data_IF_576529110159
#
_entry.id   IF_576529110159
#
_cell.length_a   1.000
_cell.length_b   1.000
_cell.length_c   1.000
_cell.angle_alpha   90.00
_cell.angle_beta   90.00
_cell.angle_gamma   90.00
#
_symmetry.space_group_name_H-M   'P 1'
#
loop_
_entity.id
_entity.type
_entity.pdbx_description
1 polymer ?
#
# COMPACT_ATOMS: atom_id res chain seq x y z
N UNK A 1 -1.38 -14.97 -10.79
CA UNK A 1 -0.19 -13.73 -11.23
C UNK A 1 -0.30 -12.82 -10.84
N UNK A 2 -1.43 -11.87 -10.46
CA UNK A 2 -1.56 -10.87 -9.72
C UNK A 2 -1.24 -10.60 -7.77
N UNK A 3 -1.70 -12.33 -7.64
CA UNK A 3 -1.50 -12.16 -5.95
C UNK A 3 0.33 -12.38 -5.40
N UNK A 4 0.61 -12.62 -6.27
CA UNK A 4 2.34 -13.44 -6.13
C UNK A 4 3.36 -11.96 -6.25
N UNK A 5 2.74 -11.35 -7.82
CA UNK A 5 3.30 -9.53 -7.92
C UNK A 5 2.93 -8.87 -6.33
N UNK A 6 1.79 -9.11 -5.78
CA UNK A 6 1.52 -8.42 -5.07
C UNK A 6 2.11 -8.68 -3.32
N UNK A 7 2.99 -10.03 -3.24
CA UNK A 7 3.09 -10.35 -2.34
C UNK A 7 4.58 -9.86 -2.32
N UNK A 8 5.35 -9.78 -3.09
CA UNK A 8 6.19 -9.46 -3.18
C UNK A 8 6.81 -8.09 -3.39
N UNK A 9 5.84 -7.53 -3.95
CA UNK A 9 5.94 -5.73 -3.75
C UNK A 9 5.70 -5.39 -2.33
N UNK A 10 4.99 -6.02 -1.83
CA UNK A 10 4.85 -5.36 -0.57
C UNK A 10 5.91 -5.87 0.42
N UNK A 11 6.39 -7.11 0.21
CA UNK A 11 7.80 -7.14 0.77
C UNK A 11 8.62 -6.06 0.48
N UNK A 12 9.01 -5.38 -0.80
CA UNK A 12 10.11 -4.45 -1.06
C UNK A 12 9.33 -3.35 -0.45
N UNK A 13 8.17 -3.00 -0.19
CA UNK A 13 7.90 -1.63 -0.17
C UNK A 13 7.65 -1.65 1.76
N UNK A 14 7.98 -2.50 2.24
CA UNK A 14 7.29 -2.78 3.80
C UNK A 14 8.68 -1.40 4.94
N UNK A 15 9.60 -1.64 4.82
CA UNK A 15 10.71 -0.73 4.64
C UNK A 15 10.18 0.81 4.96
N UNK A 16 9.60 1.32 3.25
CA UNK A 16 9.29 2.84 3.25
C UNK A 16 7.56 2.89 3.89
N UNK A 17 6.90 1.91 4.61
CA UNK A 17 5.52 1.92 4.81
C UNK A 17 5.71 2.25 5.99
N UNK A 18 7.15 1.38 7.10
CA UNK A 18 7.24 1.48 8.38
C UNK A 18 7.60 3.59 8.40
N UNK A 19 8.72 3.85 7.61
CA UNK A 19 8.89 5.00 7.50
C UNK A 19 7.96 6.15 7.61
N UNK A 20 7.15 5.78 6.77
CA UNK A 20 5.58 6.50 6.71
C UNK A 20 5.07 6.64 7.86
N UNK A 21 5.30 5.82 8.48
CA UNK A 21 4.16 5.63 9.65
C UNK A 21 4.78 6.24 11.00
N UNK A 22 5.89 6.36 11.35
CA UNK A 22 6.86 6.51 12.31
C UNK A 22 6.75 8.17 11.58
N UNK A 23 6.76 9.17 10.75
CA UNK A 23 6.55 10.54 10.18
C UNK A 23 5.31 11.03 10.84
N UNK A 24 4.27 10.03 10.24
CA UNK A 24 2.51 10.26 10.72
C UNK A 24 2.30 10.40 12.23
N UNK A 25 3.02 9.24 12.88
CA UNK A 25 2.98 9.61 14.34
C UNK A 25 3.34 10.37 14.73
N UNK A 26 4.50 10.94 14.22
CA UNK A 26 5.62 12.57 14.50
C UNK A 26 4.62 13.38 14.60
N UNK A 27 3.89 13.78 13.60
CA UNK A 27 3.14 15.02 13.22
C UNK A 27 1.76 14.65 14.17
N UNK A 28 0.81 13.59 14.44
CA UNK A 28 0.16 13.09 15.35
C UNK A 28 0.52 13.52 16.56
N UNK A 29 1.64 13.36 16.75
CA UNK A 29 2.32 13.62 18.20
C UNK A 29 2.49 14.73 18.69
N UNK A 30 2.71 15.85 17.60
CA UNK A 30 2.89 17.28 17.82
C UNK A 30 1.75 18.10 16.92
N UNK A 31 0.62 17.64 16.79
CA UNK A 31 -0.77 17.90 16.88
C UNK A 31 -1.41 17.97 17.98
N UNK A 32 -0.99 16.64 18.67
CA UNK A 32 -1.50 16.55 19.99
C UNK A 32 -1.10 17.49 21.06
N UNK A 33 -0.05 17.57 21.15
CA UNK A 33 0.81 18.26 21.91
C UNK A 33 0.45 19.94 21.70
N UNK A 34 0.34 20.36 20.69
CA UNK A 34 -0.37 21.58 20.61
C UNK A 34 -1.77 22.01 20.61
N UNK A 35 -2.52 21.64 20.42
CA UNK A 35 -4.16 21.01 20.29
C UNK A 35 -4.28 20.56 21.55
N UNK A 36 -4.18 19.87 22.06
CA UNK A 36 -4.39 19.30 23.82
C UNK A 36 -5.06 20.95 24.63
N UNK A 37 -6.35 20.51 25.21
CA UNK A 37 -6.65 21.29 26.11
C UNK A 37 -5.76 21.52 27.55
N UNK A 38 -4.94 22.56 27.55
CA UNK A 38 -4.87 22.76 28.92
C UNK A 38 -5.30 22.66 30.35
N UNK A 39 -6.78 23.58 29.80
CA UNK A 39 -7.26 23.80 31.09
C UNK A 39 -8.71 22.61 31.20
N UNK A 40 -9.02 22.21 32.85
CA UNK A 40 -9.76 21.14 32.97
C UNK A 40 -11.47 21.27 32.16
N UNK A 41 -12.00 20.77 31.43
CA UNK A 41 -13.46 20.64 30.65
C UNK A 41 -14.01 19.06 31.07
N UNK A 42 -15.70 20.22 31.20
CA UNK A 42 -16.25 18.90 30.72
C UNK A 42 -17.50 18.74 29.77
N UNK A 43 -17.83 18.07 29.06
CA UNK A 43 -18.97 18.01 27.87
C UNK A 43 -20.85 18.50 28.50
N UNK A 44 -20.41 18.06 29.76
CA UNK A 44 -22.15 18.07 30.26
C UNK A 44 -22.30 19.45 30.85
N UNK A 45 -21.22 20.12 31.25
CA UNK A 45 -21.39 21.85 31.90
C UNK A 45 -20.37 22.23 31.20
N UNK A 46 -20.81 23.74 30.23
CA UNK A 46 -19.97 24.83 30.00
C UNK A 46 -18.71 24.99 30.77
N UNK A 47 -18.24 25.10 30.35
CA UNK A 47 -16.76 25.95 31.14
C UNK A 47 -16.29 27.03 30.16
N UNK A 48 -16.33 28.03 31.11
CA UNK A 48 -15.57 29.31 30.52
C UNK A 48 -14.04 29.49 30.85
N UNK A 49 -13.30 29.36 30.53
CA UNK A 49 -12.14 29.62 30.38
C UNK A 49 -10.99 30.10 28.69
N UNK A 50 -10.15 31.02 28.96
CA UNK A 50 -9.47 31.49 28.24
C UNK A 50 -8.37 30.52 27.05
N UNK A 51 -8.31 28.97 27.23
CA UNK A 51 -8.08 28.18 26.22
C UNK A 51 -8.77 27.68 25.13
N UNK A 52 -7.65 28.18 24.29
CA UNK A 52 -7.97 28.51 22.59
C UNK A 52 -8.53 26.77 22.65
N UNK A 53 -8.24 25.48 23.04
CA UNK A 53 -8.15 24.23 22.58
C UNK A 53 -9.48 23.89 23.21
N UNK A 54 -10.03 24.14 24.28
CA UNK A 54 -11.19 23.93 24.91
C UNK A 54 -12.11 23.58 24.06
N UNK A 55 -12.64 22.51 23.91
CA UNK A 55 -14.09 22.00 23.40
C UNK A 55 -14.95 23.16 23.34
N UNK A 56 -15.50 24.00 24.62
CA UNK A 56 -16.00 24.51 24.73
C UNK A 56 -15.80 25.99 23.40
N UNK A 57 -14.82 26.33 23.40
CA UNK A 57 -14.59 27.29 22.74
C UNK A 57 -14.58 26.95 21.39
N UNK A 58 -14.53 26.08 20.38
CA UNK A 58 -14.53 25.36 19.67
C UNK A 58 -15.86 25.16 19.04
N UNK A 59 -16.39 25.19 19.68
CA UNK A 59 -18.17 24.79 19.77
C UNK A 59 -18.97 26.00 18.56
N UNK A 60 -19.58 25.27 18.07
CA UNK A 60 -20.50 25.85 17.23
C UNK A 60 -21.50 26.87 17.49
N UNK A 61 -21.54 28.06 17.40
CA UNK A 61 -21.80 29.63 17.96
C UNK A 61 -23.09 30.09 16.77
N UNK A 62 -24.18 29.97 17.45
CA UNK A 62 -25.31 30.72 16.80
C UNK A 62 -25.73 32.05 17.25
N UNK A 63 -25.45 33.01 16.34
CA UNK A 63 -26.03 34.77 17.24
C UNK A 63 -27.15 35.24 16.42
N UNK A 64 -27.61 35.85 16.94
CA UNK A 64 -28.91 36.17 16.33
C UNK A 64 -28.61 37.34 15.30
N UNK A 65 -29.08 37.77 14.39
CA UNK A 65 -28.84 39.09 13.01
C UNK A 65 -30.15 39.05 13.13
N UNK A 66 -30.43 40.35 13.53
CA UNK A 66 -31.60 41.59 13.67
C UNK A 66 -32.01 42.01 12.04
N UNK A 67 -32.74 42.43 12.50
CA UNK A 67 -33.59 43.05 10.59
C UNK A 67 -33.02 43.82 10.03
N UNK A 68 -31.95 45.15 10.77
CA UNK A 68 -30.91 46.05 11.00
C UNK A 68 -29.66 45.34 10.15
N UNK A 69 -29.69 44.07 10.14
CA UNK A 69 -28.36 43.60 9.94
C UNK A 69 -27.29 43.66 11.06
N UNK A 70 -27.34 43.72 12.12
CA UNK A 70 -26.00 44.15 13.21
C UNK A 70 -26.45 42.49 13.88
N UNK A 71 -25.66 41.67 13.95
CA UNK A 71 -25.07 40.83 14.67
C UNK A 71 -25.24 40.95 16.01
N UNK A 72 -25.78 39.94 16.76
CA UNK A 72 -25.92 39.91 18.81
C UNK A 72 -23.94 39.40 18.79
N UNK A 73 -23.64 40.26 19.64
CA UNK A 73 -22.16 39.80 20.00
C UNK A 73 -22.46 38.55 21.23
N UNK A 74 -23.33 38.20 21.62
CA UNK A 74 -23.83 37.01 22.50
C UNK A 74 -24.60 35.89 21.39
N UNK A 75 -23.76 35.02 21.52
CA UNK A 75 -24.38 33.74 20.85
C UNK A 75 -25.61 33.31 21.52
N UNK A 76 -26.40 33.14 20.94
CA UNK A 76 -28.43 32.62 21.31
C UNK A 76 -28.42 30.78 21.49
N UNK A 77 -27.47 30.38 20.74
CA UNK A 77 -27.13 29.29 21.09
C UNK A 77 -26.03 28.65 21.00
N UNK A 78 -25.09 27.29 21.72
CA UNK A 78 -23.92 27.05 21.59
C UNK A 78 -24.34 25.57 21.51
N UNK A 79 -23.74 25.28 20.24
CA UNK A 79 -23.96 23.74 20.10
C UNK A 79 -23.03 22.49 21.33
N UNK A 80 -23.35 22.09 22.47
CA UNK A 80 -22.35 21.31 22.94
C UNK A 80 -21.85 20.96 22.53
N UNK A 81 -20.41 20.58 22.73
CA UNK A 81 -18.96 19.95 22.14
C UNK A 81 -19.18 18.25 22.53
N UNK A 82 -18.43 17.75 21.80
CA UNK A 82 -18.82 16.18 21.72
C UNK A 82 -17.47 16.01 21.47
N UNK A 83 -16.97 15.00 21.38
CA UNK A 83 -15.08 14.55 21.62
C UNK A 83 -14.69 14.50 20.15
N UNK A 84 -15.40 14.71 18.74
CA UNK A 84 -15.07 14.76 17.46
C UNK A 84 -14.82 16.37 17.72
N UNK A 85 -15.73 17.48 18.94
CA UNK A 85 -15.53 18.83 18.57
C UNK A 85 -13.51 19.02 18.55
N UNK A 86 -12.77 18.72 19.40
CA UNK A 86 -11.71 18.30 19.35
C UNK A 86 -10.81 17.08 19.46
N UNK A 87 -10.87 16.18 18.33
CA UNK A 87 -9.97 15.06 18.16
C UNK A 87 -8.42 15.33 18.92
N UNK A 88 -8.21 16.38 19.37
CA UNK A 88 -6.56 15.99 20.00
C UNK A 88 -6.72 16.08 21.48
N UNK A 89 -7.85 15.62 21.89
CA UNK A 89 -7.70 15.66 23.46
C UNK A 89 -7.11 14.21 23.83
N UNK A 90 -7.61 13.39 22.83
CA UNK A 90 -6.77 12.00 23.49
C UNK A 90 -5.83 11.94 22.05
N UNK A 91 -4.45 10.93 22.09
CA UNK A 91 -3.74 11.13 21.24
C UNK A 91 -4.17 9.86 19.83
N UNK A 92 -5.07 8.82 20.82
CA UNK A 92 -5.40 7.71 19.55
C UNK A 92 -6.18 8.10 18.40
N UNK A 93 -7.17 9.71 18.94
CA UNK A 93 -7.90 10.27 18.46
C UNK A 93 -7.15 11.37 17.25
N UNK A 94 -6.08 12.17 18.02
CA UNK A 94 -5.27 12.23 17.37
C UNK A 94 -4.23 11.96 15.79
N UNK A 95 -3.81 10.69 16.32
CA UNK A 95 -3.60 9.55 15.21
C UNK A 95 -4.71 9.78 14.09
N UNK A 96 -5.79 9.07 14.87
CA UNK A 96 -6.88 9.12 13.62
C UNK A 96 -7.26 10.40 12.34
N UNK A 97 -6.82 11.87 13.20
CA UNK A 97 -7.54 12.61 12.75
C UNK A 97 -6.14 13.03 11.79
N UNK A 98 -4.82 12.98 12.24
CA UNK A 98 -4.10 12.81 11.03
C UNK A 98 -3.97 11.76 9.88
N UNK A 99 -4.23 10.83 9.89
CA UNK A 99 -4.64 9.53 9.05
C UNK A 99 -5.85 10.19 7.93
N UNK A 100 -6.88 10.86 8.61
CA UNK A 100 -8.18 11.29 7.86
C UNK A 100 -7.29 12.39 6.78
N UNK A 101 -6.48 12.97 7.67
CA UNK A 101 -5.55 14.18 7.19
C UNK A 101 -5.19 13.87 5.98
N UNK A 102 -4.20 12.85 6.12
CA UNK A 102 -3.09 12.16 5.31
C UNK A 102 -4.22 11.43 3.48
N UNK A 103 -5.51 11.43 4.04
CA UNK A 103 -6.54 10.82 3.03
C UNK A 103 -7.29 12.16 2.20
N UNK A 104 -6.70 13.18 2.37
CA UNK A 104 -7.58 14.41 2.66
C UNK A 104 -8.47 15.03 3.11
N UNK A 105 -8.73 14.36 3.99
CA UNK A 105 -10.23 15.37 5.10
C UNK A 105 -9.49 15.76 6.13
N UNK A 106 -9.62 17.16 5.70
CA UNK A 106 -8.83 18.05 7.50
C UNK A 106 -9.74 18.82 7.87
N UNK A 107 -10.87 18.06 7.85
CA UNK A 107 -12.66 18.66 9.04
C UNK A 107 -11.91 18.52 10.59
N UNK A 108 -11.13 18.20 10.76
CA UNK A 108 -10.35 17.65 12.21
C UNK A 108 -9.63 18.71 12.80
N UNK A 109 -8.96 19.33 11.36
CA UNK A 109 -7.56 20.50 12.04
C UNK A 109 -8.56 22.06 11.58
N UNK A 110 -9.67 22.06 11.13
CA UNK A 110 -10.48 23.31 10.53
C UNK A 110 -11.12 24.30 11.92
N UNK A 111 -10.62 23.66 12.75
CA UNK A 111 -11.69 24.25 14.18
C UNK A 111 -11.43 25.21 14.94
N UNK A 112 -9.42 25.66 14.54
CA UNK A 112 -8.76 26.82 14.56
C UNK A 112 -9.07 27.66 13.14
N UNK A 113 -9.04 29.09 14.16
CA UNK A 113 -8.32 30.50 13.14
C UNK A 113 -7.07 30.01 12.82
N UNK A 114 -7.05 30.01 11.43
CA UNK A 114 -5.39 30.11 10.95
C UNK A 114 -4.89 30.92 11.14
N UNK A 115 -5.31 32.37 10.89
CA UNK A 115 -4.38 33.91 11.56
C UNK A 115 -3.95 33.66 13.01
N UNK A 116 -4.80 33.04 13.95
CA UNK A 116 -4.42 33.42 15.09
C UNK A 116 -3.27 32.25 16.11
N UNK A 117 -3.45 31.15 14.85
CA UNK A 117 -2.31 30.31 15.61
C UNK A 117 -1.51 29.87 14.16
N UNK A 118 -0.30 30.49 14.19
CA UNK A 118 0.89 29.82 13.09
C UNK A 118 1.55 28.91 13.34
N UNK A 119 1.64 28.08 14.29
CA UNK A 119 2.25 26.93 14.26
C UNK A 119 1.56 25.82 13.86
N UNK A 120 0.15 26.25 14.65
CA UNK A 120 -0.76 25.05 13.72
C UNK A 120 -0.97 24.85 11.98
N UNK A 121 -0.98 26.63 11.41
CA UNK A 121 -0.84 26.36 10.05
C UNK A 121 0.64 25.69 8.78
N UNK A 122 1.40 26.61 10.19
CA UNK A 122 3.15 25.85 9.53
C UNK A 122 3.17 24.07 9.73
N UNK A 123 2.38 23.65 10.87
CA UNK A 123 2.63 22.06 10.98
C UNK A 123 1.55 21.28 9.36
N UNK A 124 0.48 22.07 9.32
CA UNK A 124 -0.57 21.80 7.98
C UNK A 124 0.52 21.25 7.03
N UNK A 125 0.85 22.98 6.07
CA UNK A 125 1.97 23.59 5.28
C UNK A 125 2.72 22.20 5.20
N UNK A 126 3.50 21.48 6.06
CA UNK A 126 4.63 21.28 6.13
C UNK A 126 4.43 19.21 6.32
N UNK A 127 2.85 18.96 6.70
CA UNK A 127 2.26 17.75 6.65
C UNK A 127 1.83 17.69 5.45
N UNK A 128 0.95 18.72 4.83
CA UNK A 128 1.01 18.69 3.05
C UNK A 128 2.76 18.02 2.33
N UNK A 129 2.98 18.74 2.40
CA UNK A 129 3.95 18.81 1.46
C UNK A 129 5.08 17.68 1.74
N UNK A 130 5.42 17.64 3.10
CA UNK A 130 6.30 16.39 2.98
C UNK A 130 5.52 14.90 2.85
N UNK A 131 4.57 14.48 4.04
CA UNK A 131 3.79 13.48 3.61
C UNK A 131 3.24 13.15 2.29
N UNK A 132 1.73 14.32 2.29
CA UNK A 132 0.86 14.52 0.97
C UNK A 132 0.87 14.20 -0.26
N UNK A 133 2.23 15.21 -0.60
CA UNK A 133 3.11 15.52 -1.95
C UNK A 133 4.21 14.56 -1.60
N UNK A 134 5.16 14.68 -1.44
CA UNK A 134 6.51 14.15 -1.09
C UNK A 134 6.78 12.95 -0.85
N UNK A 135 6.18 11.99 -0.39
CA UNK A 135 5.93 10.79 0.58
C UNK A 135 5.01 10.36 -0.24
N UNK A 136 3.56 10.28 -0.63
CA UNK A 136 2.86 9.63 -1.12
C UNK A 136 3.16 9.54 -2.65
N UNK A 137 3.84 10.25 -3.12
CA UNK A 137 4.70 10.09 -4.05
C UNK A 137 5.34 9.57 -5.07
N UNK A 138 6.24 9.68 -3.76
CA UNK A 138 7.76 8.46 -3.86
C UNK A 138 7.12 7.60 -3.55
N UNK A 139 6.11 6.78 -2.98
CA UNK A 139 5.75 5.66 -2.56
C UNK A 139 4.40 5.01 -3.88
N UNK A 140 3.98 5.69 -4.66
CA UNK A 140 3.32 5.42 -5.73
C UNK A 140 4.86 5.14 -6.63
N UNK A 141 5.46 5.98 -6.78
CA UNK A 141 6.84 5.72 -7.86
C UNK A 141 7.79 4.50 -7.39
N UNK A 142 8.11 4.09 -6.00
CA UNK A 142 8.45 3.02 -5.92
C UNK A 142 7.64 1.81 -6.11
N UNK A 143 6.33 2.02 -5.50
CA UNK A 143 5.30 0.60 -6.17
C UNK A 143 5.35 0.88 -7.83
N UNK A 144 5.38 1.44 -8.87
CA UNK A 144 5.06 1.15 -10.18
C UNK A 144 6.59 0.74 -10.45
N UNK A 145 7.57 0.94 -10.53
CA UNK A 145 8.92 0.29 -10.21
C UNK A 145 9.09 -0.63 -9.61
N UNK A 146 8.75 -1.33 -8.54
CA UNK A 146 8.49 -2.94 -8.40
C UNK A 146 7.57 -3.58 -9.11
N UNK A 147 6.64 -2.95 -9.24
CA UNK A 147 5.09 -3.55 -9.73
C UNK A 147 5.66 -3.77 -11.42
N UNK A 148 6.65 -2.92 -12.13
CA UNK A 148 7.14 -3.28 -13.75
C UNK A 148 8.41 -4.13 -13.88
N UNK A 149 9.21 -3.95 -12.61
CA UNK A 149 10.25 -5.13 -12.56
C UNK A 149 10.18 -6.70 -12.13
N UNK A 150 9.14 -6.44 -11.59
CA UNK A 150 8.28 -8.31 -10.91
C UNK A 150 7.42 -8.88 -12.40
N UNK A 151 6.85 -8.36 -13.26
CA UNK A 151 5.88 -8.46 -13.95
C UNK A 151 6.58 -9.33 -15.50
N UNK A 152 7.76 -10.02 -14.90
CA UNK A 152 8.17 -11.06 -15.59
C UNK A 152 7.40 -12.04 -15.66
N UNK A 153 6.89 -12.93 -16.49
CA UNK A 153 5.96 -14.30 -16.93
C UNK A 153 7.16 -15.60 -16.47
N UNK A 154 8.45 -15.30 -16.30
CA UNK A 154 9.55 -16.17 -15.89
C UNK A 154 9.11 -15.88 -14.16
N UNK A 155 9.35 -14.98 -13.46
CA UNK A 155 9.17 -15.51 -12.55
C UNK A 155 8.16 -15.90 -11.59
N UNK A 156 6.69 -15.52 -12.38
CA UNK A 156 5.61 -16.42 -12.11
C UNK A 156 5.81 -17.92 -11.81
N UNK A 157 6.35 -18.19 -12.80
CA UNK A 157 6.58 -19.72 -13.20
C UNK A 157 7.17 -20.44 -12.09
N UNK A 158 8.44 -19.81 -12.02
CA UNK A 158 9.38 -19.85 -10.55
C UNK A 158 8.70 -19.95 -9.43
N UNK A 159 7.76 -18.76 -9.06
CA UNK A 159 7.17 -19.05 -8.10
C UNK A 159 6.20 -19.77 -7.71
N UNK A 160 5.40 -20.26 -8.94
CA UNK A 160 4.44 -21.23 -9.11
C UNK A 160 4.95 -22.73 -8.52
N UNK A 161 5.97 -23.12 -9.16
CA UNK A 161 6.83 -24.36 -9.01
C UNK A 161 7.64 -24.71 -7.48
N UNK A 162 7.54 -23.22 -7.25
CA UNK A 162 8.48 -23.14 -5.63
C UNK A 162 7.13 -23.75 -4.76
N UNK A 163 6.08 -22.99 -4.71
CA UNK A 163 4.84 -23.32 -4.27
C UNK A 163 4.53 -24.57 -3.94
N UNK A 164 4.24 -25.31 -5.24
CA UNK A 164 4.47 -26.87 -5.69
C UNK A 164 5.15 -27.74 -5.03
N UNK A 165 6.38 -27.34 -4.69
CA UNK A 165 7.19 -27.92 -4.46
C UNK A 165 7.07 -27.92 -2.70
N UNK A 166 6.58 -26.79 -2.36
CA UNK A 166 6.74 -26.81 -0.67
C UNK A 166 5.08 -27.64 -0.44
N UNK A 167 4.01 -27.41 -0.94
CA UNK A 167 3.24 -28.22 -0.92
C UNK A 167 3.37 -29.84 -1.12
N UNK A 168 4.17 -30.31 -1.91
CA UNK A 168 4.63 -31.52 -2.12
C UNK A 168 5.52 -32.26 -0.93
N UNK A 169 6.27 -31.13 -0.23
CA UNK A 169 6.98 -31.34 0.38
C UNK A 169 6.51 -31.56 1.87
N UNK A 170 6.01 -30.45 1.75
CA UNK A 170 5.35 -30.17 3.51
C UNK A 170 4.20 -31.02 3.65
N UNK A 171 2.98 -30.61 2.99
CA UNK A 171 1.55 -30.84 2.93
C UNK A 171 0.96 -31.96 2.42
N UNK A 172 1.86 -32.60 1.83
CA UNK A 172 0.85 -33.96 1.08
C UNK A 172 1.77 -34.96 1.92
N UNK A 173 0.79 -35.74 2.37
CA UNK A 173 0.91 -37.03 3.04
C UNK A 173 1.78 -38.09 2.07
N UNK A 174 2.45 -39.80 2.70
CA UNK A 174 3.40 -40.42 1.70
C UNK A 174 2.08 -41.40 0.73
N UNK A 175 1.36 -41.34 1.10
CA UNK A 175 0.17 -41.76 -0.17
C UNK A 175 0.22 -40.95 -1.15
N UNK A 176 -0.52 -39.53 -0.76
CA UNK A 176 -1.01 -39.05 -1.66
C UNK A 176 0.31 -38.39 -2.95
N UNK A 177 1.91 -38.39 -2.58
CA UNK A 177 2.50 -37.81 -3.14
C UNK A 177 3.12 -39.37 -4.16
N UNK A 178 2.30 -41.00 -4.18
CA UNK A 178 2.52 -42.34 -5.01
C UNK A 178 0.83 -42.12 -5.59
N UNK A 179 0.20 -41.13 -5.76
CA UNK A 179 -0.66 -41.31 -6.69
C UNK A 179 -0.11 -40.81 -8.29
N UNK A 180 -0.33 -41.92 -9.07
CA UNK A 180 -0.32 -41.75 -10.38
C UNK A 180 -1.03 -41.18 -11.40
N UNK A 181 -2.47 -40.44 -10.66
CA UNK A 181 -3.07 -40.07 -11.19
C UNK A 181 -2.66 -38.25 -10.70
N UNK A 182 -2.26 -37.86 -10.04
CA UNK A 182 -1.65 -36.32 -9.58
C UNK A 182 -0.24 -36.25 -9.67
N UNK A 183 0.71 -37.68 -10.30
CA UNK A 183 2.21 -37.32 -10.36
C UNK A 183 2.40 -38.40 -11.41
N UNK A 184 1.86 -38.52 -12.36
CA UNK A 184 2.15 -39.36 -14.18
C UNK A 184 3.54 -39.04 -14.08
N UNK A 185 3.93 -40.51 -14.67
CA UNK A 185 4.92 -40.81 -14.90
C UNK A 185 5.63 -40.25 -16.10
N UNK A 186 4.83 -39.84 -16.89
CA UNK A 186 5.04 -39.17 -18.33
C UNK A 186 4.16 -38.06 -18.59
N UNK A 187 4.86 -37.05 -18.75
CA UNK A 187 3.86 -36.00 -19.16
C UNK A 187 4.90 -35.25 -20.72
N UNK A 188 3.07 -35.04 -21.07
CA UNK A 188 3.00 -34.98 -22.63
C UNK A 188 2.77 -33.26 -22.80
N UNK A 189 3.69 -32.97 -23.19
CA UNK A 189 3.66 -31.53 -23.78
C UNK A 189 4.15 -31.28 -25.39
N UNK A 190 3.17 -30.18 -25.52
CA UNK A 190 3.07 -29.84 -27.04
C UNK A 190 3.50 -28.59 -26.84
N UNK A 191 4.94 -28.16 -28.49
CA UNK A 191 5.55 -27.16 -28.19
C UNK A 191 5.66 -27.02 -30.10
N UNK A 192 4.97 -25.72 -30.40
CA UNK A 192 5.94 -25.06 -31.97
C UNK A 192 6.90 -25.30 -31.83
N UNK A 193 7.64 -26.14 -33.43
CA UNK A 193 9.34 -26.27 -33.74
C UNK A 193 9.59 -25.15 -33.51
N UNK A 194 8.87 -23.93 -34.17
CA UNK A 194 10.00 -22.54 -34.14
C UNK A 194 10.23 -21.83 -32.86
N UNK A 195 9.29 -22.59 -31.62
CA UNK A 195 9.77 -21.85 -30.45
C UNK A 195 10.43 -22.59 -30.22
N UNK A 196 10.62 -23.55 -30.07
CA UNK A 196 11.54 -24.82 -29.76
C UNK A 196 13.33 -24.05 -29.99
N UNK A 197 13.12 -23.98 -31.55
CA UNK A 197 14.29 -23.89 -32.12
C UNK A 197 14.82 -22.24 -31.97
N UNK A 198 13.87 -21.34 -31.50
CA UNK A 198 14.11 -20.08 -31.01
C UNK A 198 15.24 -20.12 -29.97
N UNK A 199 14.48 -20.93 -28.74
CA UNK A 199 14.97 -21.47 -27.48
C UNK A 199 16.24 -22.13 -27.49
N UNK A 200 16.78 -22.96 -28.67
CA UNK A 200 17.85 -23.54 -28.41
C UNK A 200 19.03 -22.61 -29.04
N UNK A 201 18.67 -21.74 -30.21
CA UNK A 201 19.57 -20.73 -30.82
C UNK A 201 20.22 -19.44 -29.31
N UNK A 202 18.51 -19.04 -28.54
CA UNK A 202 18.80 -18.32 -27.24
C UNK A 202 19.94 -19.25 -26.21
N UNK A 203 20.04 -20.65 -26.14
CA UNK A 203 20.55 -20.99 -25.03
C UNK A 203 22.36 -20.91 -25.29
N UNK A 204 22.78 -21.26 -23.97
CA UNK A 204 24.16 -20.68 -23.60
C UNK A 204 24.69 -22.08 -24.31
N UNK A 205 25.66 -22.52 -24.76
CA UNK A 205 26.49 -24.02 -25.32
C UNK A 205 27.16 -24.78 -24.01
N UNK A 206 27.36 -23.89 -23.50
CA UNK A 206 27.60 -24.52 -21.51
C UNK A 206 26.52 -25.43 -20.68
N UNK A 207 24.82 -24.68 -21.20
CA UNK A 207 23.39 -24.82 -20.84
C UNK A 207 23.17 -26.10 -21.85
N UNK A 208 23.47 -25.82 -23.16
CA UNK A 208 23.00 -27.09 -23.85
C UNK A 208 23.27 -28.28 -23.64
N UNK A 209 24.61 -28.25 -22.98
CA UNK A 209 25.57 -29.27 -22.95
C UNK A 209 25.12 -30.21 -21.58
N UNK A 210 24.98 -29.39 -20.59
CA UNK A 210 24.25 -29.77 -19.57
C UNK A 210 22.67 -30.66 -19.53
N UNK A 211 22.30 -29.57 -20.44
CA UNK A 211 20.48 -29.93 -20.76
C UNK A 211 20.78 -31.25 -21.51
N UNK A 212 21.42 -31.69 -22.88
CA UNK A 212 21.54 -33.36 -22.74
C UNK A 212 22.16 -34.23 -22.68
N UNK A 213 22.95 -33.76 -21.68
CA UNK A 213 23.25 -34.80 -20.42
C UNK A 213 22.47 -35.11 -19.49
N UNK A 214 21.40 -34.35 -19.16
CA UNK A 214 19.98 -34.59 -18.07
C UNK A 214 19.26 -35.20 -18.77
N UNK A 215 18.94 -35.30 -19.91
CA UNK A 215 18.11 -35.94 -20.42
C UNK A 215 17.97 -36.05 -22.24
N UNK A 216 19.26 -37.11 -22.17
CA UNK A 216 19.81 -37.67 -23.63
C UNK A 216 19.06 -37.91 -24.92
N UNK A 217 17.53 -38.95 -24.62
CA UNK A 217 16.71 -39.34 -25.50
C UNK A 217 16.11 -37.60 -26.54
N UNK A 218 15.47 -37.26 -25.25
CA UNK A 218 14.98 -35.57 -25.62
C UNK A 218 15.88 -34.50 -26.74
N UNK A 219 17.47 -34.77 -25.66
CA UNK A 219 18.52 -33.64 -26.56
C UNK A 219 18.81 -34.09 -28.31
N UNK A 220 18.77 -35.51 -28.34
CA UNK A 220 19.07 -36.30 -29.50
C UNK A 220 17.59 -35.78 -30.68
N UNK A 221 16.68 -36.10 -30.32
CA UNK A 221 14.85 -36.03 -30.57
C UNK A 221 15.09 -34.25 -30.94
N UNK A 222 15.83 -33.48 -30.63
CA UNK A 222 15.64 -32.26 -30.58
C UNK A 222 16.79 -31.80 -31.06
N UNK A 223 17.52 -31.99 -31.42
CA UNK A 223 18.95 -32.00 -32.24
C UNK A 223 18.26 -32.72 -33.41
N UNK A 224 18.27 -33.70 -34.17
CA UNK A 224 17.65 -34.26 -35.39
C UNK A 224 16.63 -33.26 -35.89
N UNK A 225 15.80 -32.57 -35.14
CA UNK A 225 14.60 -31.99 -35.57
C UNK A 225 14.73 -30.38 -35.51
N UNK A 226 16.13 -30.15 -35.32
CA UNK A 226 16.65 -28.72 -35.39
C UNK A 226 17.54 -28.21 -36.50
N UNK A 227 17.89 -29.99 -37.08
CA UNK A 227 18.76 -29.94 -38.41
C UNK A 227 17.85 -30.32 -39.50
N UNK A 228 16.89 -30.53 -39.51
CA UNK A 228 15.99 -30.83 -40.38
C UNK A 228 15.12 -29.54 -40.38
N UNK A 229 15.85 -28.71 -41.59
CA UNK A 229 15.07 -27.53 -42.34
C UNK A 229 13.59 -27.54 -42.62
N UNK A 230 12.81 -26.78 -42.85
CA UNK A 230 11.13 -27.24 -43.09
C UNK A 230 11.06 -27.49 -44.32
N UNK A 231 11.01 -28.55 -44.91
CA UNK A 231 10.74 -28.94 -46.31
C UNK A 231 9.68 -28.06 -46.13
N UNK A 232 9.40 -27.23 -47.49
CA UNK A 232 8.53 -26.19 -47.85
C UNK A 232 7.28 -27.27 -48.21
N UNK A 233 6.27 -26.84 -47.25
CA UNK A 233 4.73 -26.94 -47.92
C UNK A 233 4.39 -26.21 -49.06
N UNK A 234 5.27 -26.98 -50.74
CA UNK A 234 4.56 -26.90 -51.90
C UNK A 234 3.32 -27.16 -51.85
N UNK A 235 2.17 -25.86 -52.63
CA UNK A 235 0.95 -26.15 -53.40
C UNK A 235 -0.35 -26.89 -52.44
#
# INVERSE_FOLDING_TARGET
>A
MYFAIMIHVAKKIISFLILLLIVVISFAHAYYILLLPRSDFSFGQRTINNDPNNPWNLASTYNLIYENGTVDSNPFLIQPPNENTNMFIDFKTSLFATYKFLTGDSGALTNWSYLNNPPHVILIVLFSLLVVVYLMNLFIGLLNNEIQANNNRAAYFMQKAQVLAEIELFYLLPFQRRWKEWFPEVMHYYANVDDIQKVIREMKPNKWKSFKKAFPELGQKLSKKVHSEPEGEEE
#
